data_IF_340759721799
#
_entry.id   IF_340759721799
#
_cell.length_a   1.000
_cell.length_b   1.000
_cell.length_c   1.000
_cell.angle_alpha   90.00
_cell.angle_beta   90.00
_cell.angle_gamma   90.00
#
_symmetry.space_group_name_H-M   'P 1'
#
loop_
_entity.id
_entity.type
_entity.pdbx_description
1 polymer ?
#
# COMPACT_ATOMS: atom_id res chain seq x y z
N UNK A 1 16.20 17.31 -38.23
CA UNK A 1 16.01 18.52 -38.02
C UNK A 1 14.51 18.39 -37.37
N UNK A 2 13.51 18.45 -38.20
CA UNK A 2 11.96 18.49 -37.89
C UNK A 2 11.82 16.50 -37.17
N UNK A 3 12.28 15.99 -37.28
CA UNK A 3 12.07 14.58 -36.85
C UNK A 3 12.98 14.04 -35.60
N UNK A 4 14.14 14.85 -35.63
CA UNK A 4 14.92 14.87 -34.10
C UNK A 4 14.11 15.32 -33.50
N UNK A 5 13.95 16.51 -33.60
CA UNK A 5 12.83 17.18 -32.57
C UNK A 5 11.59 16.42 -32.09
N UNK A 6 11.32 16.42 -32.98
CA UNK A 6 9.92 14.85 -32.90
C UNK A 6 10.31 13.79 -31.73
N UNK A 7 11.15 13.40 -32.39
CA UNK A 7 11.38 11.98 -31.55
C UNK A 7 12.57 12.49 -30.12
N UNK A 8 12.74 13.81 -29.97
CA UNK A 8 13.04 14.11 -28.55
C UNK A 8 12.39 14.07 -27.38
N UNK A 9 10.83 15.36 -28.10
CA UNK A 9 9.72 15.59 -27.40
C UNK A 9 9.03 14.24 -27.26
N UNK A 10 9.11 12.63 -28.09
CA UNK A 10 8.74 11.93 -27.58
C UNK A 10 9.12 11.26 -26.71
N UNK A 11 10.29 11.43 -26.89
CA UNK A 11 10.87 10.11 -25.77
C UNK A 11 11.05 11.18 -24.19
N UNK A 12 10.57 12.51 -24.19
CA UNK A 12 10.44 13.27 -22.76
C UNK A 12 9.21 12.89 -22.85
N UNK A 13 8.19 12.63 -23.34
CA UNK A 13 6.43 11.99 -23.47
C UNK A 13 6.65 10.69 -22.28
N UNK A 14 7.20 9.95 -22.92
CA UNK A 14 7.58 9.18 -22.39
C UNK A 14 8.38 8.68 -21.44
N UNK A 15 9.13 9.53 -20.67
CA UNK A 15 10.07 10.03 -19.28
C UNK A 15 8.78 10.19 -18.66
N UNK A 16 8.17 11.17 -19.09
CA UNK A 16 6.88 11.30 -17.72
C UNK A 16 5.86 10.52 -17.93
N UNK A 17 5.51 9.85 -18.72
CA UNK A 17 4.56 8.54 -18.47
C UNK A 17 5.23 7.34 -17.67
N UNK A 18 6.74 7.03 -17.90
CA UNK A 18 7.28 6.28 -17.43
C UNK A 18 6.80 6.67 -15.46
N UNK A 19 7.23 7.92 -15.27
CA UNK A 19 7.61 8.42 -14.12
C UNK A 19 6.06 8.55 -13.64
N UNK A 20 5.17 8.58 -14.25
CA UNK A 20 3.68 8.42 -14.33
C UNK A 20 3.38 7.15 -13.48
N UNK A 21 3.85 5.92 -14.30
CA UNK A 21 3.54 4.31 -13.87
C UNK A 21 4.40 4.21 -12.96
N UNK A 22 5.55 4.53 -12.75
CA UNK A 22 6.20 4.50 -11.49
C UNK A 22 5.75 4.67 -10.16
N UNK A 23 5.79 5.82 -10.39
CA UNK A 23 5.33 6.71 -9.29
C UNK A 23 3.58 6.42 -8.29
N UNK A 24 2.83 5.61 -9.62
CA UNK A 24 1.42 5.44 -9.55
C UNK A 24 1.36 4.12 -8.64
N UNK A 25 2.71 2.64 -9.22
CA UNK A 25 2.95 1.55 -8.59
C UNK A 25 3.01 1.81 -6.89
N UNK A 26 4.04 2.87 -6.88
CA UNK A 26 4.31 2.78 -5.10
C UNK A 26 3.17 3.55 -3.96
N UNK A 27 2.58 4.69 -4.56
CA UNK A 27 1.90 5.54 -4.10
C UNK A 27 0.24 4.34 -4.16
N UNK A 28 -0.14 3.81 -4.99
CA UNK A 28 -1.32 2.72 -5.09
C UNK A 28 -1.26 1.37 -3.70
N UNK A 29 0.22 1.01 -4.39
CA UNK A 29 0.34 0.23 -2.92
C UNK A 29 0.50 0.17 -1.26
N UNK A 30 1.30 1.44 -1.66
CA UNK A 30 1.79 1.78 -0.32
C UNK A 30 0.13 2.25 0.49
N UNK A 31 -0.69 2.76 0.28
CA UNK A 31 -2.15 3.36 0.43
C UNK A 31 -2.39 2.28 1.46
N UNK A 32 -3.26 2.49 2.80
CA UNK A 32 -4.07 1.11 3.30
C UNK A 32 -5.27 1.26 3.27
N UNK A 33 -6.05 0.33 3.32
CA UNK A 33 -7.79 0.05 3.07
C UNK A 33 -8.08 1.17 3.67
N UNK A 34 -7.43 1.19 5.30
CA UNK A 34 -8.11 2.29 6.57
C UNK A 34 -7.76 3.55 5.80
N UNK A 35 -6.77 4.29 5.47
CA UNK A 35 -6.89 5.22 5.16
C UNK A 35 -7.49 5.90 3.52
N UNK A 36 -7.73 4.95 3.11
CA UNK A 36 -8.71 5.02 1.92
C UNK A 36 -9.74 5.29 2.34
N UNK A 37 -10.72 4.53 3.75
CA UNK A 37 -12.07 4.58 3.88
C UNK A 37 -11.98 5.92 4.37
N UNK A 38 -11.12 6.39 5.21
CA UNK A 38 -11.29 7.64 5.90
C UNK A 38 -10.96 8.84 5.22
N UNK A 39 -10.09 8.67 3.56
CA UNK A 39 -10.51 9.53 2.72
C UNK A 39 -11.75 10.09 1.96
N UNK A 40 -12.63 8.74 1.81
CA UNK A 40 -13.71 8.28 1.26
C UNK A 40 -15.23 9.25 1.92
N UNK A 41 -14.55 9.29 3.80
CA UNK A 41 -15.72 9.84 4.46
C UNK A 41 -15.25 11.07 4.64
N UNK A 42 -14.18 11.47 4.42
CA UNK A 42 -13.76 13.30 4.15
C UNK A 42 -14.13 13.35 2.67
N UNK A 43 -14.64 13.03 1.96
CA UNK A 43 -15.30 13.08 0.45
C UNK A 43 -14.08 13.84 -0.50
N UNK A 44 -12.70 13.17 -0.07
CA UNK A 44 -11.69 13.93 -1.03
C UNK A 44 -11.64 13.53 -2.10
N UNK A 45 -11.27 14.47 -3.39
CA UNK A 45 -11.46 13.97 -5.05
C UNK A 45 -10.54 13.23 -4.94
N UNK A 46 -11.08 11.89 -5.67
CA UNK A 46 -10.49 10.66 -6.18
C UNK A 46 -10.87 9.55 -5.17
N UNK A 47 -11.06 9.63 -3.86
CA UNK A 47 -11.36 8.85 -3.08
C UNK A 47 -12.03 7.54 -3.49
N UNK A 48 -12.92 7.86 -4.56
CA UNK A 48 -13.90 6.93 -5.10
C UNK A 48 -13.11 6.10 -6.06
N UNK A 49 -12.79 6.70 -7.07
CA UNK A 49 -11.73 5.18 -7.26
C UNK A 49 -10.73 5.00 -7.28
N UNK A 50 -9.81 5.63 -5.99
CA UNK A 50 -8.88 4.65 -5.02
C UNK A 50 -9.42 3.74 -4.23
N UNK A 51 -10.87 3.69 -4.13
CA UNK A 51 -11.49 2.58 -3.83
C UNK A 51 -11.73 1.49 -3.96
N UNK A 52 -12.45 1.66 -5.41
CA UNK A 52 -12.71 0.57 -6.62
C UNK A 52 -11.25 0.34 -7.11
N UNK A 53 -9.92 0.72 -6.93
CA UNK A 53 -8.80 0.39 -7.78
C UNK A 53 -8.31 -0.74 -6.30
N UNK A 54 -8.70 -0.21 -5.03
CA UNK A 54 -8.33 -1.15 -3.85
C UNK A 54 -8.82 -2.30 -3.49
N UNK A 55 -10.48 -2.18 -4.11
CA UNK A 55 -10.83 -3.40 -4.05
C UNK A 55 -10.89 -4.64 -5.62
N UNK A 56 -9.88 -4.08 -6.42
CA UNK A 56 -9.33 -5.32 -6.74
C UNK A 56 -7.49 -5.00 -7.34
N UNK A 57 -7.12 -5.10 -6.69
CA UNK A 57 -5.59 -4.82 -6.69
C UNK A 57 -4.79 -5.53 -7.65
N UNK A 58 -5.09 -6.70 -7.60
CA UNK A 58 -4.04 -7.38 -8.74
C UNK A 58 -4.18 -6.92 -10.40
N UNK A 59 -6.17 -6.12 -10.44
CA UNK A 59 -5.88 -5.44 -11.87
C UNK A 59 -5.49 -4.49 -12.48
N UNK A 60 -5.08 -3.34 -10.92
CA UNK A 60 -4.23 -2.53 -11.44
C UNK A 60 -3.25 -2.42 -11.64
N UNK A 61 -2.61 -2.87 -10.91
CA UNK A 61 -1.05 -3.58 -10.81
C UNK A 61 -0.58 -4.37 -12.33
N UNK A 62 -1.67 -5.36 -12.66
CA UNK A 62 -0.92 -5.63 -13.78
C UNK A 62 -1.25 -4.03 -14.85
N UNK A 63 -2.75 -3.58 -14.96
CA UNK A 63 -2.45 -2.26 -15.76
C UNK A 63 -0.98 -1.64 -15.63
N UNK A 64 -1.01 -1.05 -14.50
CA UNK A 64 -0.06 -0.21 -14.28
C UNK A 64 1.38 -0.49 -15.10
N UNK A 65 1.78 -2.01 -14.75
CA UNK A 65 2.79 -2.99 -15.22
C UNK A 65 3.01 -3.17 -16.89
N UNK A 66 1.75 -3.24 -17.25
CA UNK A 66 1.62 -3.21 -18.67
C UNK A 66 2.01 -2.07 -19.41
N UNK A 67 1.11 -1.15 -18.73
CA UNK A 67 1.56 0.36 -18.91
C UNK A 67 3.35 1.17 -19.25
N UNK A 68 3.72 0.76 -18.25
CA UNK A 68 5.00 1.00 -17.87
C UNK A 68 6.20 0.16 -18.72
N UNK A 69 5.78 -0.92 -18.91
CA UNK A 69 6.51 -1.55 -19.48
C UNK A 69 6.73 -1.18 -20.98
N UNK A 70 5.39 -0.83 -21.92
CA UNK A 70 5.22 -0.23 -23.00
C UNK A 70 5.80 1.10 -23.46
N UNK A 71 5.79 1.84 -22.27
CA UNK A 71 6.20 3.27 -21.71
C UNK A 71 8.12 2.54 -21.87
N UNK A 72 8.47 1.87 -21.03
CA UNK A 72 9.89 1.82 -21.07
C UNK A 72 10.62 1.56 -22.48
N UNK A 73 10.05 0.08 -22.92
CA UNK A 73 10.47 -0.54 -24.55
C UNK A 73 10.28 0.40 -25.56
N UNK A 74 8.96 1.37 -25.50
CA UNK A 74 8.95 2.92 -26.21
C UNK A 74 10.17 3.74 -26.25
N UNK A 75 9.99 3.76 -25.36
CA UNK A 75 11.30 5.01 -24.71
C UNK A 75 12.57 4.37 -25.34
N UNK A 76 12.97 3.08 -25.13
CA UNK A 76 14.16 2.91 -25.76
C UNK A 76 14.40 2.68 -26.95
N UNK A 77 13.43 2.04 -27.62
CA UNK A 77 13.85 1.87 -29.15
C UNK A 77 13.53 3.22 -29.69
N UNK A 78 12.75 4.22 -29.15
CA UNK A 78 12.86 5.91 -29.50
C UNK A 78 14.33 6.50 -29.10
N UNK A 79 14.92 6.30 -28.04
CA UNK A 79 16.09 6.67 -27.52
C UNK A 79 17.53 6.04 -28.40
N UNK A 80 17.17 4.65 -29.07
CA UNK A 80 17.98 4.41 -29.85
C UNK A 80 17.99 5.12 -31.22
N UNK A 81 17.01 5.30 -31.58
CA UNK A 81 16.65 5.56 -32.92
C UNK A 81 17.04 7.68 -32.75
N UNK A 82 16.91 8.11 -31.67
CA UNK A 82 17.58 9.17 -31.52
C UNK A 82 19.06 9.19 -31.63
N UNK A 83 19.54 8.25 -31.11
CA UNK A 83 20.94 8.43 -30.42
C UNK A 83 21.67 8.01 -32.29
N UNK A 84 21.06 6.74 -32.71
CA UNK A 84 21.22 6.98 -33.63
C UNK A 84 21.54 7.87 -34.88
N UNK A 85 20.71 8.95 -34.71
CA UNK A 85 20.36 9.80 -35.80
C UNK A 85 21.33 10.76 -35.58
N UNK A 86 21.61 11.03 -34.06
CA UNK A 86 22.39 12.10 -33.76
C UNK A 86 23.75 11.85 -33.59
N UNK A 87 24.42 11.07 -33.18
CA UNK A 87 26.07 10.25 -32.95
C UNK A 87 26.22 9.67 -33.78
N UNK A 88 25.55 8.63 -34.84
CA UNK A 88 26.13 7.74 -35.48
C UNK A 88 26.66 6.64 -34.64
N UNK A 89 27.11 5.36 -35.66
CA UNK A 89 27.17 4.26 -34.72
C UNK A 89 28.27 4.31 -33.50
N UNK A 90 29.59 5.34 -34.31
CA UNK A 90 30.05 5.41 -32.73
C UNK A 90 29.98 5.57 -31.68
N UNK A 91 29.11 5.99 -31.33
CA UNK A 91 28.30 7.15 -30.22
C UNK A 91 27.38 6.36 -29.66
N UNK A 92 27.10 5.17 -29.72
CA UNK A 92 25.57 4.26 -30.11
C UNK A 92 25.87 4.06 -28.27
N UNK A 93 26.52 3.59 -28.09
CA UNK A 93 26.96 2.67 -26.48
C UNK A 93 26.83 3.80 -25.37
N UNK A 94 27.30 5.06 -25.36
CA UNK A 94 27.65 6.31 -24.68
C UNK A 94 26.14 6.83 -24.42
N UNK A 95 25.88 7.05 -25.43
CA UNK A 95 24.46 7.71 -25.65
C UNK A 95 23.49 6.67 -25.55
N UNK A 96 23.63 5.37 -25.07
CA UNK A 96 22.95 4.38 -24.76
C UNK A 96 23.02 4.23 -22.91
N UNK A 97 23.93 4.54 -22.59
CA UNK A 97 24.23 4.25 -21.14
C UNK A 97 23.46 5.82 -20.48
N UNK A 98 23.70 7.15 -21.54
CA UNK A 98 23.19 8.15 -20.52
C UNK A 98 21.81 8.46 -20.87
N UNK A 99 21.04 7.65 -21.82
CA UNK A 99 19.09 6.97 -21.94
C UNK A 99 18.95 6.32 -20.57
N UNK A 100 19.79 5.66 -20.33
CA UNK A 100 19.29 4.42 -19.68
C UNK A 100 19.67 5.19 -18.08
N UNK A 101 20.21 5.58 -17.49
CA UNK A 101 20.29 6.62 -16.73
C UNK A 101 19.43 7.58 -16.06
N UNK A 102 18.95 8.91 -17.50
CA UNK A 102 18.00 9.27 -17.85
C UNK A 102 16.85 8.38 -17.11
N UNK A 103 16.35 6.92 -17.53
CA UNK A 103 15.24 6.45 -17.37
C UNK A 103 15.18 5.93 -16.32
N UNK A 104 16.35 5.12 -15.53
CA UNK A 104 16.09 4.94 -14.40
C UNK A 104 16.40 6.16 -13.11
N UNK A 105 16.75 7.46 -13.32
CA UNK A 105 16.68 8.34 -12.24
C UNK A 105 14.80 8.95 -12.55
N UNK A 106 14.83 9.35 -13.90
CA UNK A 106 13.77 10.42 -13.76
C UNK A 106 12.47 9.61 -14.27
N UNK A 107 12.55 8.22 -15.14
CA UNK A 107 11.72 7.50 -15.21
C UNK A 107 10.95 6.50 -14.07
N UNK A 108 11.83 5.52 -13.51
CA UNK A 108 11.60 5.29 -12.09
C UNK A 108 12.02 5.19 -10.91
N UNK A 109 13.04 5.42 -10.78
CA UNK A 109 13.93 5.08 -8.98
C UNK A 109 13.71 6.47 -8.64
N UNK A 110 13.50 7.54 -9.01
CA UNK A 110 13.33 9.42 -8.52
C UNK A 110 11.56 9.25 -7.75
N UNK A 111 10.59 9.23 -9.21
CA UNK A 111 9.21 9.43 -9.06
C UNK A 111 8.65 8.18 -7.66
N UNK A 112 9.45 6.94 -7.88
CA UNK A 112 9.07 5.53 -6.60
C UNK A 112 9.66 6.73 -5.38
N UNK A 113 10.83 7.08 -5.19
CA UNK A 113 10.99 7.81 -3.70
C UNK A 113 10.05 8.45 -3.47
N UNK A 114 9.49 9.54 -4.82
CA UNK A 114 8.83 10.45 -4.32
C UNK A 114 7.53 10.28 -3.75
N UNK A 115 6.87 8.93 -4.67
CA UNK A 115 5.54 8.00 -4.31
C UNK A 115 5.60 7.64 -2.50
N UNK A 116 6.74 7.07 -2.05
CA UNK A 116 7.01 6.44 -0.98
C UNK A 116 6.68 7.55 -0.19
N UNK A 117 6.94 8.58 -0.25
CA UNK A 117 6.82 10.20 0.53
C UNK A 117 5.92 10.75 0.62
N UNK A 118 4.93 10.88 -0.55
CA UNK A 118 3.64 11.52 -0.79
C UNK A 118 2.72 10.63 -0.96
N UNK A 119 2.56 9.55 -1.04
CA UNK A 119 1.72 8.43 -0.50
C UNK A 119 0.18 9.11 -1.30
N UNK A 120 -0.88 9.45 0.32
CA UNK A 120 -1.94 10.07 0.00
C UNK A 120 -1.89 10.91 -1.40
N UNK A 121 -1.49 12.14 -1.71
CA UNK A 121 -1.08 12.94 -2.36
C UNK A 121 -1.62 12.09 -3.98
N UNK A 122 -0.29 11.44 -4.37
CA UNK A 122 0.08 11.26 -5.36
C UNK A 122 -1.88 9.78 -5.13
N UNK A 123 -1.74 9.07 -4.53
CA UNK A 123 -2.49 7.94 -4.75
C UNK A 123 -4.11 8.44 -5.09
N UNK A 124 -4.58 9.87 -4.52
CA UNK A 124 -5.72 10.70 -5.16
C UNK A 124 -5.61 11.21 -6.14
N UNK A 125 -4.23 11.61 -6.66
CA UNK A 125 -4.03 12.33 -8.08
C UNK A 125 -4.45 10.77 -9.28
N UNK A 126 -3.71 10.26 -8.66
CA UNK A 126 -3.13 9.00 -9.96
C UNK A 126 -4.38 8.04 -10.04
N UNK A 127 -5.43 7.94 -9.31
CA UNK A 127 -6.66 6.78 -8.83
C UNK A 127 -7.69 7.04 -10.44
N UNK A 128 -7.89 8.58 -10.87
CA UNK A 128 -8.77 8.10 -11.87
C UNK A 128 -7.89 7.52 -13.03
N UNK A 129 -7.03 8.40 -13.56
CA UNK A 129 -6.56 7.73 -14.89
C UNK A 129 -6.28 6.47 -14.50
N UNK A 130 -5.30 5.93 -13.49
CA UNK A 130 -5.26 4.62 -13.37
C UNK A 130 -6.45 3.66 -13.39
N UNK A 131 -7.92 3.92 -12.93
CA UNK A 131 -8.92 3.24 -12.87
C UNK A 131 -9.51 3.07 -14.12
N UNK A 132 -9.20 4.06 -14.98
CA UNK A 132 -9.48 4.62 -16.43
C UNK A 132 -8.83 3.10 -17.78
N UNK A 133 -7.39 3.24 -17.34
CA UNK A 133 -6.64 2.52 -18.14
C UNK A 133 -6.87 1.12 -17.42
N UNK A 134 -7.04 0.90 -16.28
CA UNK A 134 -6.99 -0.74 -15.94
C UNK A 134 -8.82 -1.17 -16.93
N UNK A 135 -9.55 -0.16 -17.00
CA UNK A 135 -11.22 -0.65 -17.66
C UNK A 135 -10.95 -0.91 -18.70
N UNK A 136 -9.90 -0.17 -19.41
CA UNK A 136 -9.74 -0.37 -21.34
C UNK A 136 -8.89 -1.39 -21.09
N UNK A 137 -7.86 -2.08 -20.64
CA UNK A 137 -7.06 -3.08 -20.65
C UNK A 137 -7.81 -4.38 -20.15
N UNK A 138 -8.89 -4.05 -19.22
CA UNK A 138 -9.61 -5.07 -18.64
C UNK A 138 -9.50 -6.57 -19.69
N UNK A 139 -9.82 -6.58 -20.96
CA UNK A 139 -9.99 -7.97 -22.20
C UNK A 139 -8.22 -8.70 -21.97
N UNK A 140 -7.63 -7.92 -21.71
CA UNK A 140 -5.65 -8.47 -22.08
C UNK A 140 -5.61 -8.63 -20.35
N UNK A 141 -5.94 -8.02 -19.58
CA UNK A 141 -6.53 -8.48 -17.77
C UNK A 141 -6.79 -10.09 -18.03
N UNK A 142 -8.23 -9.81 -18.22
CA UNK A 142 -8.70 -11.05 -18.20
C UNK A 142 -8.08 -12.50 -18.63
N UNK A 143 -7.48 -12.00 -20.02
CA UNK A 143 -6.45 -12.92 -20.60
C UNK A 143 -5.20 -13.51 -20.00
N UNK A 144 -4.67 -12.61 -19.27
CA UNK A 144 -3.83 -12.81 -18.15
C UNK A 144 -4.09 -13.73 -17.16
N UNK A 145 -5.35 -13.49 -16.26
CA UNK A 145 -5.69 -13.74 -15.50
C UNK A 145 -6.31 -16.02 -15.12
N UNK A 146 -6.61 -16.04 -17.05
CA UNK A 146 -7.17 -16.94 -17.46
C UNK A 146 -5.71 -18.09 -17.43
N UNK A 147 -4.82 -17.53 -17.54
CA UNK A 147 -3.70 -18.07 -18.16
C UNK A 147 -3.26 -18.46 -16.61
N UNK A 148 -2.94 -17.46 -15.73
CA UNK A 148 -2.33 -17.59 -14.40
C UNK A 148 -3.28 -18.13 -13.65
N UNK A 149 -4.36 -18.05 -13.33
CA UNK A 149 -5.63 -18.95 -12.94
C UNK A 149 -5.22 -21.16 -12.71
N UNK A 150 -4.84 -20.93 -14.16
CA UNK A 150 -4.16 -22.67 -14.45
C UNK A 150 -2.95 -22.74 -13.72
N UNK A 151 -2.17 -21.93 -13.03
CA UNK A 151 -0.77 -22.12 -12.48
C UNK A 151 -1.29 -22.34 -11.30
N UNK A 152 -2.34 -22.15 -10.49
CA UNK A 152 -2.85 -21.98 -9.40
C UNK A 152 -2.62 -20.78 -8.47
N UNK A 153 -1.90 -19.94 -9.20
CA UNK A 153 -1.85 -18.01 -8.53
C UNK A 153 -2.91 -17.66 -8.34
N UNK A 154 -3.56 -18.11 -7.45
CA UNK A 154 -4.34 -16.95 -6.80
C UNK A 154 -3.83 -16.18 -5.72
N UNK A 155 -2.67 -15.17 -6.80
CA UNK A 155 -2.11 -14.21 -5.94
C UNK A 155 -3.00 -13.05 -4.91
N UNK A 156 -3.49 -13.14 -4.16
CA UNK A 156 -4.34 -12.42 -2.91
C UNK A 156 -2.86 -11.08 -2.99
N UNK A 157 -2.84 -10.73 -4.01
CA UNK A 157 -1.47 -9.15 -3.62
C UNK A 157 -2.33 -7.82 -3.09
N UNK A 158 -1.92 -8.29 -1.68
CA UNK A 158 -2.31 -7.11 -0.92
C UNK A 158 -3.43 -7.16 -0.04
N UNK A 159 -3.06 -8.27 0.56
CA UNK A 159 -4.32 -8.93 1.59
C UNK A 159 -3.21 -9.58 2.77
N UNK A 160 -2.96 -8.45 3.07
CA UNK A 160 -1.94 -9.04 5.08
C UNK A 160 -3.09 -8.47 5.77
N UNK A 161 -3.82 -9.62 6.17
CA UNK A 161 -4.47 -9.69 7.44
C UNK A 161 -4.01 -9.06 8.95
N UNK A 162 -3.94 -8.35 9.04
CA UNK A 162 -3.38 -7.60 10.15
C UNK A 162 -4.01 -8.69 11.33
N UNK A 163 -3.19 -9.36 12.00
CA UNK A 163 -2.93 -10.16 13.22
C UNK A 163 -2.73 -9.96 14.49
N UNK A 164 -3.49 -10.28 15.77
CA UNK A 164 -3.32 -9.44 16.79
C UNK A 164 -1.74 -9.43 17.49
N UNK A 165 -0.83 -10.20 17.07
CA UNK A 165 0.67 -10.59 16.88
C UNK A 165 1.25 -8.91 16.07
N UNK A 166 0.96 -8.97 14.84
CA UNK A 166 1.18 -8.08 13.91
C UNK A 166 0.71 -6.60 14.63
N UNK A 167 -0.04 -6.30 15.31
CA UNK A 167 -0.46 -5.19 16.30
C UNK A 167 0.23 -5.38 17.50
N UNK A 168 0.90 -6.11 18.15
CA UNK A 168 1.70 -6.28 19.55
C UNK A 168 2.84 -5.78 18.55
N UNK A 169 3.77 -5.56 17.76
CA UNK A 169 4.92 -5.48 17.48
C UNK A 169 4.58 -4.31 17.62
N UNK A 170 4.06 -3.63 16.61
CA UNK A 170 3.44 -2.42 16.31
C UNK A 170 3.66 -1.73 17.48
N UNK A 171 3.13 -2.15 18.81
CA UNK A 171 3.06 -1.27 19.85
C UNK A 171 4.33 -0.96 20.45
N UNK A 172 5.27 -2.29 20.33
CA UNK A 172 6.78 -2.51 20.85
C UNK A 172 7.65 -1.78 20.10
N UNK A 173 7.26 -1.62 18.86
CA UNK A 173 8.30 -0.62 17.95
C UNK A 173 7.75 1.17 18.84
N UNK A 174 6.76 1.09 18.92
CA UNK A 174 5.93 2.49 19.06
C UNK A 174 7.03 2.81 20.70
N UNK A 175 7.04 1.99 21.23
CA UNK A 175 8.02 1.72 22.55
C UNK A 175 8.91 2.51 22.47
N UNK A 176 9.69 1.59 21.41
CA UNK A 176 11.21 1.64 21.44
C UNK A 176 11.48 2.98 20.66
N UNK A 177 10.74 3.52 19.66
CA UNK A 177 10.92 5.11 19.48
C UNK A 177 10.51 5.63 20.36
N UNK A 178 9.77 5.73 21.51
CA UNK A 178 9.79 6.36 22.77
C UNK A 178 8.12 7.34 22.77
N UNK A 179 7.41 6.78 21.29
CA UNK A 179 5.97 7.74 21.00
C UNK A 179 5.25 6.58 22.06
N UNK A 180 5.35 5.83 22.78
CA UNK A 180 4.07 5.00 23.50
C UNK A 180 5.19 4.72 24.66
N UNK A 181 4.52 5.00 26.05
CA UNK A 181 5.04 4.81 27.28
C UNK A 181 5.35 3.41 27.77
N UNK A 182 5.88 3.20 28.73
CA UNK A 182 5.77 2.00 29.45
C UNK A 182 4.16 1.39 30.21
N UNK A 183 3.40 2.42 30.48
CA UNK A 183 2.45 2.38 31.35
C UNK A 183 1.15 2.38 30.24
N UNK A 184 1.77 2.85 29.00
CA UNK A 184 0.83 2.87 27.97
C UNK A 184 0.87 1.44 27.25
N UNK A 185 1.92 0.87 26.74
CA UNK A 185 2.15 -0.46 26.28
C UNK A 185 1.35 -1.80 27.64
N UNK A 186 1.65 -1.48 28.61
CA UNK A 186 1.01 -2.57 29.35
C UNK A 186 -0.51 -2.33 29.28
N UNK A 187 -1.45 -1.37 29.57
CA UNK A 187 -2.43 -0.87 29.30
C UNK A 187 -3.37 -2.08 27.75
N UNK A 188 -2.54 -1.45 26.48
CA UNK A 188 -2.47 -1.67 25.41
C UNK A 188 -2.76 -3.53 25.41
N UNK A 189 -1.99 -4.28 26.10
CA UNK A 189 -1.15 -5.78 25.94
C UNK A 189 -2.22 -6.24 27.27
N UNK A 190 -2.78 -5.64 27.80
CA UNK A 190 -4.12 -5.57 29.10
C UNK A 190 -5.48 -6.03 28.16
N UNK A 191 -5.71 -4.59 27.16
CA UNK A 191 -7.12 -4.56 26.41
C UNK A 191 -7.34 -5.65 25.28
N UNK A 192 -5.55 -5.92 24.64
CA UNK A 192 -5.95 -7.09 23.79
C UNK A 192 -6.07 -8.75 24.90
N UNK A 193 -5.73 -8.83 25.85
CA UNK A 193 -5.92 -10.34 26.77
C UNK A 193 -7.08 -10.11 27.26
N UNK A 194 -7.56 -8.84 27.42
CA UNK A 194 -9.11 -8.68 27.69
C UNK A 194 -10.10 -9.42 27.40
N UNK A 195 -9.93 -9.61 25.93
CA UNK A 195 -11.10 -10.41 25.40
C UNK A 195 -11.06 -12.34 25.50
N UNK A 196 -9.93 -12.22 25.51
CA UNK A 196 -9.69 -14.13 26.09
C UNK A 196 -9.61 -14.60 27.61
N UNK A 197 -9.61 -13.14 28.16
CA UNK A 197 -9.81 -13.32 29.45
C UNK A 197 -11.08 -14.26 30.38
N UNK A 198 -10.98 -15.68 30.63
CA UNK A 198 -12.40 -15.43 31.15
C UNK A 198 -12.34 -15.20 32.56
N UNK A 199 -13.89 -15.14 32.37
CA UNK A 199 -14.12 -14.70 34.38
C UNK A 199 -13.68 -15.57 35.62
N UNK A 200 -13.27 -16.74 35.15
CA UNK A 200 -12.92 -17.86 36.57
C UNK A 200 -11.01 -17.35 36.73
N UNK A 201 -10.64 -16.56 35.82
CA UNK A 201 -9.13 -16.36 35.64
C UNK A 201 -9.30 -14.73 37.14
N UNK A 202 -10.21 -13.79 36.61
CA UNK A 202 -10.27 -12.41 37.89
C UNK A 202 -11.30 -12.64 38.57
N UNK A 203 -12.40 -13.68 38.71
CA UNK A 203 -12.95 -13.72 40.05
C UNK A 203 -12.77 -13.93 41.40
N UNK A 204 -13.41 -13.46 42.49
CA UNK A 204 -12.56 -13.88 43.94
C UNK A 204 -13.16 -15.62 43.37
N UNK A 205 -12.30 -16.24 44.17
CA UNK A 205 -12.56 -17.65 44.56
C UNK A 205 -13.32 -17.75 45.83
N UNK A 206 -14.29 -19.12 45.93
CA UNK A 206 -15.40 -19.34 46.23
C UNK A 206 -15.24 -19.14 48.10
N UNK A 207 -13.71 -19.52 48.14
CA UNK A 207 -13.07 -19.56 49.13
C UNK A 207 -12.75 -18.38 49.91
N UNK A 208 -12.80 -17.07 49.45
CA UNK A 208 -12.34 -15.84 49.55
C UNK A 208 -13.31 -15.22 49.17
N UNK A 209 -14.73 -15.62 48.86
CA UNK A 209 -15.82 -14.47 48.92
C UNK A 209 -16.40 -14.70 50.36
N UNK A 210 -16.82 -13.22 50.95
CA UNK A 210 -17.23 -12.86 52.07
C UNK A 210 -18.99 -13.64 51.70
N UNK A 211 -19.09 -14.74 52.27
CA UNK A 211 -20.60 -15.53 52.31
C UNK A 211 -21.42 -14.94 53.77
N UNK A 212 -22.37 -14.58 53.52
CA UNK A 212 -24.02 -15.30 54.61
C UNK A 212 -25.38 -15.54 54.45
N UNK A 213 -25.34 -16.76 55.56
CA UNK A 213 -26.63 -17.10 55.36
C UNK A 213 -27.61 -16.16 55.32
N UNK A 214 -29.13 -16.39 54.63
CA UNK A 214 -30.06 -15.67 54.13
C UNK A 214 -30.98 -15.54 55.10
N UNK A 215 -30.89 -16.34 56.61
CA UNK A 215 -31.29 -16.47 57.60
C UNK A 215 -31.08 -15.65 59.19
N UNK A 216 -29.89 -14.94 58.36
CA UNK A 216 -28.64 -14.14 59.26
C UNK A 216 -29.45 -12.65 59.77
N UNK A 217 -29.33 -12.20 61.19
CA UNK A 217 -30.20 -11.07 61.73
C UNK A 217 -28.71 -9.81 61.08
N UNK A 218 -29.62 -8.29 61.06
CA UNK A 218 -28.99 -7.33 60.11
C UNK A 218 -27.77 -7.07 60.94
N UNK A 219 -27.78 -7.32 62.53
CA UNK A 219 -26.83 -7.08 63.19
C UNK A 219 -25.81 -7.94 63.11
N UNK A 220 -25.65 -9.66 62.66
CA UNK A 220 -24.94 -10.42 62.14
C UNK A 220 -24.52 -9.92 61.02
N UNK A 221 -25.37 -9.43 60.12
CA UNK A 221 -24.68 -8.89 58.71
C UNK A 221 -23.46 -8.15 59.49
N UNK A 222 -23.35 -6.72 59.86
CA UNK A 222 -22.91 -6.02 60.28
C UNK A 222 -21.46 -6.42 60.97
N UNK A 223 -21.25 -7.35 61.49
CA UNK A 223 -20.30 -7.82 61.87
C UNK A 223 -19.08 -8.51 61.06
N UNK A 224 -19.84 -8.78 59.49
CA UNK A 224 -18.99 -9.09 58.67
C UNK A 224 -17.97 -8.13 57.71
N UNK A 225 -18.48 -7.06 57.48
CA UNK A 225 -18.11 -5.56 56.93
C UNK A 225 -17.05 -4.96 57.68
N UNK A 226 -17.09 -4.89 59.24
CA UNK A 226 -15.82 -4.81 60.04
C UNK A 226 -14.89 -5.39 60.07
#
# INVERSE_FOLDING_TARGET
>A
MIGDILLLLLFIACLVFSAFFSSSEVALISITRAKVRTLLNEGKKGSKSLSALKETPNRFLIAILIGNNIVNVAAAAIATAVTISIFGDIGVGIATGVVVILLLFFGEIGPKIYAARNTEKLALAVSKPVLILSRILSPVIWGIEKITGRFGASAAVGETMVTEEEIKEWIEVGKEEGTIEQEEREMLYSVLEFGDTLTREIMTPRVDVALIEDIRTLDEAMQLFN
#
